data_IF_611842352538
#
_entry.id   IF_611842352538
#
_cell.length_a   1.000
_cell.length_b   1.000
_cell.length_c   1.000
_cell.angle_alpha   90.00
_cell.angle_beta   90.00
_cell.angle_gamma   90.00
#
_symmetry.space_group_name_H-M   'P 1'
#
loop_
_entity.id
_entity.type
_entity.pdbx_description
1 polymer ?
#
# COMPACT_ATOMS: atom_id res chain seq x y z
N UNK A 1 17.64 4.37 7.30
CA UNK A 1 17.93 4.89 6.20
C UNK A 1 16.98 3.86 5.49
N UNK A 2 16.49 3.57 4.44
CA UNK A 2 16.05 2.77 3.74
C UNK A 2 17.15 2.27 2.24
N UNK A 3 17.25 0.86 2.37
CA UNK A 3 17.98 0.30 1.65
C UNK A 3 17.03 0.86 -0.28
N UNK A 4 17.82 0.85 -0.66
CA UNK A 4 17.08 1.44 -2.47
C UNK A 4 16.65 3.17 -2.76
N UNK A 5 16.17 3.95 -1.47
CA UNK A 5 16.32 5.49 -1.93
C UNK A 5 17.00 6.55 -3.15
N UNK A 6 16.30 7.08 -4.02
CA UNK A 6 17.01 7.41 -4.51
C UNK A 6 17.88 8.62 -4.09
N UNK A 7 18.80 9.30 -4.35
CA UNK A 7 20.20 10.49 -3.76
C UNK A 7 19.38 11.22 -4.02
N UNK A 8 18.65 11.66 -4.80
CA UNK A 8 18.15 12.76 -5.30
C UNK A 8 16.99 12.93 -3.53
N UNK A 9 16.04 11.97 -3.54
CA UNK A 9 14.94 12.01 -2.72
C UNK A 9 15.31 12.26 -0.94
N UNK A 10 16.84 11.59 -0.79
CA UNK A 10 17.56 11.22 0.49
C UNK A 10 18.22 12.99 0.48
N UNK A 11 18.53 13.86 -0.49
CA UNK A 11 19.34 14.80 -0.66
C UNK A 11 17.71 16.13 0.04
N UNK A 12 16.75 15.47 -0.85
CA UNK A 12 15.77 16.87 -0.54
C UNK A 12 15.00 16.42 0.68
N UNK A 13 15.06 15.38 1.56
CA UNK A 13 14.59 14.60 2.53
C UNK A 13 15.20 15.46 3.85
N UNK A 14 16.64 15.18 3.58
CA UNK A 14 17.54 16.15 4.79
C UNK A 14 17.17 17.44 4.46
N UNK A 15 17.40 18.14 3.55
CA UNK A 15 16.69 19.68 2.84
C UNK A 15 15.68 20.02 3.94
N UNK A 16 14.57 19.12 3.61
CA UNK A 16 13.20 19.19 4.72
C UNK A 16 13.44 19.40 6.06
N UNK A 17 14.41 18.31 7.06
CA UNK A 17 14.65 18.51 8.14
C UNK A 17 15.16 19.77 8.52
N UNK A 18 16.22 20.34 7.45
CA UNK A 18 17.16 21.71 7.63
C UNK A 18 15.81 22.96 8.01
N UNK A 19 14.87 22.76 6.89
CA UNK A 19 13.92 23.53 6.98
C UNK A 19 12.70 23.72 8.16
N UNK A 20 12.96 22.53 8.71
CA UNK A 20 11.78 22.47 9.99
C UNK A 20 12.34 22.50 11.22
N UNK A 21 14.11 22.48 11.05
CA UNK A 21 14.71 23.37 12.07
C UNK A 21 14.60 24.65 12.18
N UNK A 22 15.04 25.20 10.86
CA UNK A 22 14.73 26.45 10.95
C UNK A 22 13.47 27.15 11.53
N UNK A 23 12.37 26.54 11.21
CA UNK A 23 11.17 26.89 11.72
C UNK A 23 10.72 26.43 13.35
N UNK A 24 11.87 26.34 13.84
CA UNK A 24 11.88 25.91 15.78
C UNK A 24 11.41 24.35 15.60
N UNK A 25 11.28 23.33 15.02
CA UNK A 25 10.99 21.95 15.37
C UNK A 25 12.38 21.01 16.10
N UNK A 26 12.58 19.98 16.30
CA UNK A 26 13.26 19.24 17.69
C UNK A 26 13.21 18.42 16.26
N UNK A 27 14.39 18.04 15.62
CA UNK A 27 14.54 17.01 14.91
C UNK A 27 15.69 15.54 15.27
N UNK A 28 14.40 14.25 15.78
CA UNK A 28 14.93 13.22 16.42
C UNK A 28 15.01 12.08 15.47
N UNK A 29 16.31 11.29 14.85
CA UNK A 29 16.02 10.13 14.02
C UNK A 29 15.39 8.99 15.12
N UNK A 30 14.76 7.80 14.63
CA UNK A 30 13.88 7.04 15.31
C UNK A 30 13.98 5.89 14.58
N UNK A 31 13.68 4.63 15.28
CA UNK A 31 13.36 3.44 14.30
C UNK A 31 12.34 2.66 14.81
N UNK A 32 11.23 2.51 13.64
CA UNK A 32 9.95 1.69 13.57
C UNK A 32 10.41 -0.29 13.33
N UNK A 33 10.88 -0.48 13.83
CA UNK A 33 11.53 -1.79 13.45
C UNK A 33 11.05 -2.59 12.97
N UNK A 34 9.52 -2.71 13.29
CA UNK A 34 8.48 -3.88 12.51
C UNK A 34 7.99 -3.67 11.13
N UNK A 35 8.26 -2.17 10.39
CA UNK A 35 8.28 -1.47 9.35
C UNK A 35 9.00 -2.60 7.99
N UNK A 36 10.19 -3.08 8.62
CA UNK A 36 10.65 -3.95 7.09
C UNK A 36 9.46 -5.39 6.84
N UNK A 37 8.24 -5.40 7.63
CA UNK A 37 7.20 -6.56 6.97
C UNK A 37 6.54 -5.74 6.81
N UNK A 38 5.85 -4.51 6.88
CA UNK A 38 4.79 -3.80 6.33
C UNK A 38 4.41 -4.09 4.98
N UNK A 39 5.36 -3.98 4.19
CA UNK A 39 5.22 -4.67 2.49
C UNK A 39 4.30 -6.05 2.55
N UNK A 40 5.10 -7.01 3.07
CA UNK A 40 4.31 -8.51 2.93
C UNK A 40 3.25 -8.67 3.64
N UNK A 41 3.02 -7.84 4.83
CA UNK A 41 1.58 -8.09 5.80
C UNK A 41 0.85 -7.35 5.00
N UNK A 42 1.10 -5.82 4.36
CA UNK A 42 0.01 -5.43 3.21
C UNK A 42 -0.54 -6.29 2.48
N UNK A 43 0.64 -7.22 1.38
CA UNK A 43 -0.04 -7.46 -0.07
C UNK A 43 -0.55 -8.85 0.26
N UNK A 44 -0.90 -9.01 1.59
CA UNK A 44 -1.85 -10.39 1.86
C UNK A 44 -2.97 -9.55 2.79
N UNK A 45 -2.84 -8.88 3.37
CA UNK A 45 -4.39 -8.10 4.09
C UNK A 45 -5.16 -7.09 3.14
N UNK A 46 -4.29 -7.01 2.31
CA UNK A 46 -5.37 -5.90 1.73
C UNK A 46 -5.88 -6.74 0.52
N UNK A 47 -4.94 -7.81 -0.02
CA UNK A 47 -5.92 -8.70 -0.98
C UNK A 47 -7.26 -9.33 -0.54
N UNK A 48 -6.96 -10.15 0.93
CA UNK A 48 -7.76 -10.91 1.48
C UNK A 48 -9.08 -9.84 1.65
N UNK A 49 -8.96 -8.23 2.14
CA UNK A 49 -10.14 -7.66 2.36
C UNK A 49 -10.58 -7.57 1.30
N UNK A 50 -9.81 -6.57 0.16
CA UNK A 50 -10.58 -6.33 -1.63
C UNK A 50 -11.57 -8.12 -1.82
N UNK A 51 -10.72 -9.22 -1.45
CA UNK A 51 -11.74 -10.18 -2.01
C UNK A 51 -12.99 -10.39 -1.38
N UNK A 52 -13.08 -9.94 -0.23
CA UNK A 52 -14.44 -9.69 0.63
C UNK A 52 -15.36 -8.79 -0.04
N UNK A 53 -14.47 -7.86 0.03
CA UNK A 53 -15.57 -6.02 -0.17
C UNK A 53 -16.11 -6.42 -1.74
N UNK A 54 -15.06 -6.59 -2.59
CA UNK A 54 -15.72 -6.44 -4.19
C UNK A 54 -16.07 -7.70 -4.68
N UNK A 55 -16.60 -8.69 -3.52
CA UNK A 55 -17.84 -9.80 -3.48
C UNK A 55 -19.04 -9.09 -3.67
N UNK A 56 -19.48 -7.89 -3.53
CA UNK A 56 -20.37 -7.19 -3.74
C UNK A 56 -20.97 -6.49 -5.37
N UNK A 57 -19.98 -6.15 -5.98
CA UNK A 57 -19.76 -6.59 -7.38
C UNK A 57 -20.21 -7.55 -8.34
N UNK A 58 -21.68 -7.80 -7.82
CA UNK A 58 -22.03 -9.00 -8.49
C UNK A 58 -23.13 -9.01 -9.77
N UNK A 59 -23.02 -7.32 -10.01
CA UNK A 59 -24.57 -7.22 -11.69
C UNK A 59 -26.14 -7.42 -10.69
N UNK A 60 -25.99 -7.70 -9.72
CA UNK A 60 -27.54 -7.77 -9.25
C UNK A 60 -28.26 -6.35 -8.93
N UNK A 61 -27.36 -5.46 -7.79
CA UNK A 61 -28.16 -4.36 -7.18
C UNK A 61 -27.47 -3.41 -7.63
N UNK A 62 -25.89 -3.14 -8.34
CA UNK A 62 -25.85 -1.57 -8.53
C UNK A 62 -24.98 -2.39 -9.67
N UNK A 63 -24.06 -1.57 -10.25
CA UNK A 63 -22.78 -1.67 -11.02
C UNK A 63 -22.88 -1.75 -12.48
N UNK A 64 -22.02 -2.03 -13.20
CA UNK A 64 -21.91 -2.94 -14.14
C UNK A 64 -22.73 -4.67 -14.06
N UNK A 65 -23.44 -4.69 -14.99
CA UNK A 65 -23.88 -5.88 -15.75
C UNK A 65 -23.57 -6.27 -16.79
N UNK A 66 -23.41 -7.13 -17.28
CA UNK A 66 -22.94 -8.02 -18.07
C UNK A 66 -23.98 -9.45 -18.34
N UNK A 67 -24.74 -9.48 -18.97
CA UNK A 67 -26.28 -10.58 -19.13
C UNK A 67 -25.54 -11.34 -20.75
N UNK A 68 -24.76 -12.23 -20.49
CA UNK A 68 -24.88 -12.92 -21.93
C UNK A 68 -26.46 -13.67 -22.51
N UNK A 69 -26.72 -13.36 -23.51
CA UNK A 69 -28.07 -14.22 -23.91
C UNK A 69 -28.32 -15.85 -23.69
N UNK A 70 -29.10 -15.92 -23.04
CA UNK A 70 -29.38 -17.18 -22.52
C UNK A 70 -28.56 -17.61 -21.74
N UNK A 71 -28.08 -16.45 -21.06
CA UNK A 71 -27.05 -17.16 -19.94
C UNK A 71 -27.89 -16.89 -18.64
N UNK A 72 -27.58 -18.24 -17.61
CA UNK A 72 -27.76 -18.37 -16.32
C UNK A 72 -26.95 -17.72 -15.39
N UNK A 73 -27.81 -17.19 -13.91
CA UNK A 73 -27.04 -16.92 -12.98
C UNK A 73 -25.95 -16.47 -12.52
N UNK A 74 -25.34 -17.76 -12.43
CA UNK A 74 -23.53 -17.80 -12.42
C UNK A 74 -23.05 -17.29 -13.88
N UNK A 75 -23.14 -17.23 -14.58
CA UNK A 75 -22.45 -16.75 -15.72
C UNK A 75 -22.87 -15.19 -15.61
N UNK A 76 -24.02 -15.03 -15.26
CA UNK A 76 -24.12 -13.80 -15.28
C UNK A 76 -22.76 -12.80 -14.41
N UNK A 77 -22.98 -13.22 -13.10
CA UNK A 77 -21.96 -12.98 -12.37
C UNK A 77 -20.40 -13.35 -12.73
N UNK A 78 -19.82 -14.24 -13.51
CA UNK A 78 -18.75 -14.52 -14.20
C UNK A 78 -18.50 -13.16 -15.44
N UNK A 79 -19.27 -13.33 -15.79
CA UNK A 79 -19.12 -12.30 -17.28
C UNK A 79 -19.34 -11.12 -16.71
N UNK A 80 -20.00 -10.39 -15.79
CA UNK A 80 -19.92 -9.12 -14.87
C UNK A 80 -18.85 -8.79 -14.68
N UNK A 81 -18.16 -9.85 -13.67
CA UNK A 81 -17.01 -9.40 -13.07
C UNK A 81 -15.38 -10.27 -13.90
N UNK A 82 -15.41 -10.71 -15.22
CA UNK A 82 -14.64 -10.71 -16.11
C UNK A 82 -14.41 -9.07 -16.90
N UNK A 83 -15.55 -8.51 -17.02
CA UNK A 83 -15.98 -7.08 -17.83
C UNK A 83 -15.32 -6.24 -16.82
N UNK A 84 -16.14 -6.17 -15.72
CA UNK A 84 -15.81 -4.57 -14.75
C UNK A 84 -14.67 -4.63 -13.96
N UNK A 85 -13.70 -5.92 -13.75
CA UNK A 85 -12.00 -5.87 -13.07
C UNK A 85 -11.69 -5.71 -14.18
N UNK A 86 -10.38 -5.00 -13.77
CA UNK A 86 -9.04 -4.46 -14.33
C UNK A 86 -8.51 -5.78 -13.95
N UNK A 87 -7.38 -6.19 -14.41
CA UNK A 87 -6.53 -7.45 -14.34
C UNK A 87 -5.72 -7.52 -13.14
N UNK A 88 -5.43 -6.74 -12.62
CA UNK A 88 -4.74 -6.22 -11.49
C UNK A 88 -5.67 -6.52 -10.08
N UNK A 89 -6.94 -6.10 -10.19
CA UNK A 89 -8.19 -5.99 -9.30
C UNK A 89 -8.27 -7.63 -9.46
N UNK A 90 -8.56 -8.18 -10.31
CA UNK A 90 -8.48 -9.70 -10.45
C UNK A 90 -7.56 -10.72 -10.11
N UNK A 91 -6.45 -10.07 -9.95
CA UNK A 91 -5.28 -11.10 -9.26
C UNK A 91 -5.31 -10.68 -7.65
N UNK A 92 -5.62 -9.31 -7.54
CA UNK A 92 -5.28 -9.38 -6.11
C UNK A 92 -6.25 -9.59 -5.37
N UNK A 93 -8.00 -10.05 -5.36
CA UNK A 93 -9.04 -10.89 -5.94
C UNK A 93 -8.72 -12.40 -5.28
N UNK A 94 -7.75 -13.02 -6.18
CA UNK A 94 -7.76 -14.25 -6.56
C UNK A 94 -6.38 -14.65 -5.18
N UNK A 95 -5.71 -13.82 -4.96
CA UNK A 95 -4.69 -13.79 -3.97
C UNK A 95 -5.38 -13.59 -2.51
N UNK A 96 -6.06 -12.66 -2.28
CA UNK A 96 -7.27 -12.70 -1.44
C UNK A 96 -7.89 -13.83 -0.62
N UNK A 97 -8.42 -14.43 -2.24
CA UNK A 97 -9.70 -15.11 -2.06
C UNK A 97 -8.71 -16.53 -1.41
N UNK A 98 -7.59 -17.06 -1.77
CA UNK A 98 -6.52 -17.86 -1.85
C UNK A 98 -5.79 -17.95 0.13
N UNK A 99 -5.67 -16.72 0.38
CA UNK A 99 -5.16 -16.30 1.61
C UNK A 99 -6.29 -16.32 2.80
N UNK A 100 -7.26 -16.31 2.27
CA UNK A 100 -8.59 -16.68 3.69
C UNK A 100 -9.23 -18.19 3.54
N UNK A 101 -8.80 -18.72 2.33
CA UNK A 101 -8.82 -20.08 2.16
C UNK A 101 -8.77 -21.16 3.63
N UNK A 102 -9.47 -22.32 3.47
CA UNK A 102 -9.27 -23.08 4.45
C UNK A 102 -7.93 -23.77 4.49
N UNK A 103 -7.03 -24.11 5.76
CA UNK A 103 -5.76 -24.08 5.85
C UNK A 103 -4.53 -22.90 5.51
N UNK A 104 -4.78 -21.97 5.32
CA UNK A 104 -3.92 -21.11 4.93
C UNK A 104 -4.41 -19.98 5.86
N UNK A 105 -5.41 -19.31 6.36
CA UNK A 105 -5.79 -18.20 6.88
C UNK A 105 -5.07 -18.02 8.14
N UNK A 106 -4.95 -18.74 8.53
CA UNK A 106 -4.16 -18.71 10.11
C UNK A 106 -2.60 -18.77 9.74
N UNK A 107 -2.23 -19.41 8.70
CA UNK A 107 -0.87 -19.15 8.63
C UNK A 107 -0.41 -17.89 7.51
N UNK A 108 -1.44 -17.10 7.26
CA UNK A 108 -1.12 -15.64 6.18
C UNK A 108 -1.90 -14.82 6.49
N UNK A 109 -3.18 -14.87 6.85
CA UNK A 109 -4.56 -13.90 7.19
C UNK A 109 -3.64 -13.42 8.69
N UNK A 110 -3.79 -14.08 9.88
CA UNK A 110 -3.78 -14.34 11.00
C UNK A 110 -2.44 -14.52 11.38
N UNK A 111 -1.34 -14.56 11.02
CA UNK A 111 -0.46 -14.41 11.19
C UNK A 111 0.46 -12.52 10.88
N UNK A 112 -0.22 -12.22 9.39
CA UNK A 112 -0.09 -10.41 8.82
C UNK A 112 -0.93 -9.70 9.64
N UNK A 113 -1.75 -10.09 10.52
CA UNK A 113 -2.76 -9.12 11.53
C UNK A 113 -1.75 -8.87 12.72
N UNK A 114 -1.19 -9.95 13.34
CA UNK A 114 -0.14 -10.07 14.43
C UNK A 114 1.09 -9.24 13.96
N UNK A 115 1.59 -9.16 12.71
CA UNK A 115 2.06 -8.55 12.36
C UNK A 115 1.87 -6.92 12.22
N UNK A 116 0.77 -6.53 12.07
CA UNK A 116 0.34 -5.09 11.66
C UNK A 116 0.44 -4.62 12.96
N UNK A 117 -0.04 -5.21 14.41
CA UNK A 117 -0.36 -5.02 15.97
C UNK A 117 1.05 -4.50 16.04
N UNK A 118 2.09 -5.53 15.51
CA UNK A 118 3.67 -4.73 16.28
C UNK A 118 4.03 -3.91 15.33
N UNK A 119 3.05 -3.65 13.82
CA UNK A 119 3.10 -2.23 13.46
C UNK A 119 3.09 -1.13 14.35
N UNK A 120 1.27 -1.26 14.70
CA UNK A 120 0.46 -0.50 15.54
C UNK A 120 1.04 0.20 16.78
N UNK A 121 1.68 -0.88 17.51
CA UNK A 121 2.41 -0.92 18.44
C UNK A 121 4.14 0.16 18.31
N UNK A 122 4.71 0.10 17.77
CA UNK A 122 6.07 1.14 16.82
C UNK A 122 5.44 2.48 16.95
N UNK A 123 4.19 2.97 15.84
CA UNK A 123 3.85 3.85 16.00
C UNK A 123 3.05 4.48 17.64
N UNK A 124 2.33 3.78 17.95
CA UNK A 124 1.99 4.26 19.03
C UNK A 124 3.11 4.63 19.81
N UNK A 125 4.33 4.00 20.23
CA UNK A 125 5.38 4.72 21.20
C UNK A 125 5.57 5.29 20.36
N UNK A 126 5.95 5.85 18.92
CA UNK A 126 6.27 6.84 18.68
C UNK A 126 5.98 8.34 18.70
N UNK A 127 4.77 8.69 18.89
CA UNK A 127 3.46 9.26 18.96
C UNK A 127 3.46 9.47 20.55
N UNK A 128 3.83 8.83 21.67
CA UNK A 128 3.86 9.02 22.82
C UNK A 128 5.19 9.77 23.00
N UNK A 129 5.69 10.01 22.16
CA UNK A 129 7.16 11.11 22.37
C UNK A 129 7.52 11.98 21.30
N UNK A 130 6.71 11.87 20.60
CA UNK A 130 7.20 13.02 19.03
C UNK A 130 5.51 13.59 18.72
N UNK A 131 5.51 14.61 17.99
CA UNK A 131 4.12 14.90 17.61
C UNK A 131 4.14 14.76 16.02
N UNK A 132 4.91 14.55 15.54
CA UNK A 132 4.98 14.34 13.58
C UNK A 132 5.79 12.58 13.24
N UNK A 133 5.61 12.11 12.57
CA UNK A 133 6.92 11.51 11.81
C UNK A 133 6.78 11.76 10.24
N UNK A 134 8.27 12.28 10.13
CA UNK A 134 8.70 12.74 8.75
C UNK A 134 9.43 10.79 7.98
N UNK A 135 8.41 11.02 6.83
CA UNK A 135 9.38 9.72 6.24
C UNK A 135 9.61 10.71 4.46
N UNK A 136 10.23 9.95 3.93
CA UNK A 136 9.68 9.92 2.56
C UNK A 136 8.68 9.65 1.93
N UNK A 137 8.11 10.08 1.04
CA UNK A 137 6.67 9.32 0.31
C UNK A 137 6.86 8.57 -0.65
N UNK A 138 8.06 8.07 -1.36
CA UNK A 138 8.10 7.45 -2.22
C UNK A 138 9.85 6.81 -2.57
N UNK A 139 10.57 5.89 -2.52
CA UNK A 139 12.06 5.55 -3.01
C UNK A 139 12.58 6.45 -3.78
N UNK A 140 11.98 6.75 -5.07
CA UNK A 140 12.27 7.27 -6.22
C UNK A 140 11.29 8.31 -6.69
N UNK A 141 11.51 9.30 -7.87
CA UNK A 141 10.66 10.11 -8.32
C UNK A 141 9.61 9.16 -9.21
N UNK A 142 8.80 10.13 -9.90
CA UNK A 142 8.09 9.26 -10.71
C UNK A 142 8.50 8.76 -12.05
N UNK A 143 8.19 7.66 -12.41
CA UNK A 143 8.85 6.68 -13.65
C UNK A 143 8.15 6.89 -14.94
N UNK A 144 8.78 6.70 -16.02
CA UNK A 144 7.59 6.75 -17.31
C UNK A 144 6.59 5.57 -17.49
N UNK A 145 5.63 6.54 -18.17
CA UNK A 145 4.56 5.76 -18.50
C UNK A 145 4.84 3.62 -18.94
N UNK A 146 4.63 2.81 -18.40
CA UNK A 146 4.75 1.65 -18.86
C UNK A 146 5.79 1.18 -18.48
N UNK A 147 7.04 1.87 -17.27
CA UNK A 147 8.23 1.15 -17.68
C UNK A 147 7.83 -0.12 -16.28
N UNK A 148 7.25 0.07 -15.22
CA UNK A 148 7.21 -1.06 -14.18
C UNK A 148 6.26 -1.94 -14.27
N UNK A 149 5.91 -1.89 -15.56
CA UNK A 149 4.04 -3.12 -16.04
C UNK A 149 4.66 -4.33 -16.18
N UNK A 150 5.74 -4.34 -16.36
CA UNK A 150 6.20 -5.81 -16.45
C UNK A 150 6.69 -6.88 -15.32
N UNK A 151 6.66 -6.30 -14.40
CA UNK A 151 7.25 -6.77 -12.98
C UNK A 151 6.28 -6.38 -11.72
N UNK A 152 5.67 -7.10 -11.27
CA UNK A 152 4.64 -6.25 -10.30
C UNK A 152 5.25 -5.79 -9.05
N UNK A 153 6.33 -6.78 -8.47
CA UNK A 153 7.32 -6.23 -7.66
C UNK A 153 7.97 -5.31 -7.56
N UNK A 154 8.69 -4.61 -8.96
CA UNK A 154 9.29 -3.50 -8.94
C UNK A 154 8.10 -2.64 -8.79
N UNK A 155 7.23 -2.60 -9.25
CA UNK A 155 5.73 -1.77 -8.54
C UNK A 155 5.47 -1.29 -6.97
N UNK A 156 5.06 -2.56 -6.56
CA UNK A 156 5.10 -3.04 -5.04
C UNK A 156 5.54 -2.12 -4.14
N UNK A 157 7.12 -2.36 -4.52
CA UNK A 157 8.12 -1.64 -3.64
C UNK A 157 7.96 0.35 -4.09
N UNK A 158 7.68 0.53 -4.84
CA UNK A 158 6.81 2.03 -4.57
C UNK A 158 6.24 2.59 -3.63
N UNK A 159 5.15 1.63 -2.83
CA UNK A 159 4.76 1.50 -2.14
C UNK A 159 5.02 1.44 -0.51
N UNK A 160 6.55 1.31 -0.44
CA UNK A 160 7.17 0.67 0.87
C UNK A 160 7.53 1.99 1.97
N UNK A 161 7.11 3.04 1.42
CA UNK A 161 7.13 4.08 2.57
C UNK A 161 6.08 4.53 2.99
N UNK A 162 4.78 4.61 2.18
CA UNK A 162 3.33 4.43 2.63
C UNK A 162 2.77 3.52 3.40
N UNK A 163 2.65 2.28 3.16
CA UNK A 163 2.56 1.16 3.70
C UNK A 163 2.03 0.96 5.11
N UNK A 164 3.74 1.99 5.59
CA UNK A 164 3.51 1.61 7.26
C UNK A 164 2.68 1.99 7.89
N UNK A 165 2.13 3.46 7.72
CA UNK A 165 0.93 4.16 8.15
C UNK A 165 0.08 3.39 7.87
N UNK A 166 -0.41 3.61 6.41
CA UNK A 166 -1.67 2.71 6.17
C UNK A 166 -2.17 1.47 7.48
N UNK A 167 -1.26 0.40 7.38
CA UNK A 167 -1.12 -0.84 8.44
C UNK A 167 -1.55 -0.31 10.06
N UNK A 168 -1.32 0.66 9.83
CA UNK A 168 -1.00 1.42 11.49
C UNK A 168 -2.54 1.97 11.60
N UNK A 169 -2.91 2.76 10.65
CA UNK A 169 -4.16 2.84 10.29
C UNK A 169 -4.27 4.35 11.28
N UNK A 170 -2.96 5.42 10.98
CA UNK A 170 -2.22 6.84 11.22
C UNK A 170 -2.62 7.75 9.83
N UNK A 171 -3.00 8.70 10.14
CA UNK A 171 -3.52 9.80 9.01
C UNK A 171 -1.66 10.51 8.69
N UNK A 172 -2.06 10.00 7.29
CA UNK A 172 -1.03 11.31 6.02
C UNK A 172 -0.98 11.80 5.58
N UNK A 173 0.19 12.93 5.35
CA UNK A 173 -0.27 13.95 4.34
C UNK A 173 1.19 14.17 3.82
N UNK A 174 0.97 13.75 2.44
CA UNK A 174 2.13 14.26 1.41
C UNK A 174 2.51 15.74 1.06
N UNK A 175 3.66 16.42 1.04
CA UNK A 175 3.95 17.72 0.97
C UNK A 175 5.21 17.65 0.01
N UNK A 176 4.93 18.66 -0.38
CA UNK A 176 5.93 19.17 -1.88
C UNK A 176 7.58 19.44 -1.27
N UNK A 177 8.30 18.70 -1.25
CA UNK A 177 9.85 19.06 -0.73
C UNK A 177 10.87 19.70 -2.26
N UNK A 178 10.51 19.14 -3.09
CA UNK A 178 11.96 19.63 -3.72
C UNK A 178 11.42 18.92 -5.27
N UNK A 179 12.38 18.99 -6.49
CA UNK A 179 12.19 18.44 -7.46
C UNK A 179 13.46 17.44 -7.71
N UNK A 180 13.18 16.31 -8.28
CA UNK A 180 14.61 15.50 -8.46
C UNK A 180 15.52 16.46 -9.84
N UNK A 181 16.70 15.24 -9.83
CA UNK A 181 17.42 15.96 -11.22
C UNK A 181 17.13 15.45 -12.69
N UNK A 182 15.84 14.95 -12.81
CA UNK A 182 14.41 14.51 -13.31
C UNK A 182 13.54 15.46 -14.09
N UNK A 183 13.64 16.58 -13.06
CA UNK A 183 13.24 17.62 -13.26
C UNK A 183 11.52 17.20 -12.60
N UNK A 184 11.19 15.99 -12.19
CA UNK A 184 9.93 15.50 -11.72
C UNK A 184 9.89 15.70 -9.85
N UNK A 185 8.92 15.93 -9.47
CA UNK A 185 8.20 16.29 -7.95
C UNK A 185 8.81 14.97 -7.10
#
# INVERSE_FOLDING_TARGET
>A
RMDGTDEAILKSWEQGKEWLRDAGAEIVDISLPHTKYALPAYYIIAPAEASSNLARYDGVRYGLRDLPEGAGLQDMYAATRAAGFGDEVKRRIMLGTYALSAGYYDAYYGKSQKVRTLIVDDFARAYGRYDLLLSPTSPTTAFSLGEKTADPMTMYLTDVCTIPSNLAGHPSMSVPFGVGDDGMP
#
